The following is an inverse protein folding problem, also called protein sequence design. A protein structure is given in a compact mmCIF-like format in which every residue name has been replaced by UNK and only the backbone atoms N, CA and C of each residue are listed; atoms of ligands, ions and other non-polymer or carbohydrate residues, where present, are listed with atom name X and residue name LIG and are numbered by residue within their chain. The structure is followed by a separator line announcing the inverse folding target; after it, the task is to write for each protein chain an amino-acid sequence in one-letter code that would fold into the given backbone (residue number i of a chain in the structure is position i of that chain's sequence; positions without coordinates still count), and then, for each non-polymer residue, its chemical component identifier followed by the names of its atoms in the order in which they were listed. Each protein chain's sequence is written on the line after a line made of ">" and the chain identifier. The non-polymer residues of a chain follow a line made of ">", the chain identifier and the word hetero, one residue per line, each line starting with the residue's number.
data_IF_075264331978
#
_entry.id   IF_075264331978
#
_cell.length_a   1.000
_cell.length_b   1.000
_cell.length_c   1.000
_cell.angle_alpha   90.00
_cell.angle_beta   90.00
_cell.angle_gamma   90.00
#
_symmetry.space_group_name_H-M   'P 1'
#
loop_
_entity.id
_entity.type
_entity.pdbx_description
1 polymer ?
#
# COMPACT_ATOMS: atom_id res chain seq x y z
N UNK A 1 9.84 7.26 -11.49
CA UNK A 1 10.04 5.28 -11.37
C UNK A 1 10.58 5.13 -10.25
N UNK A 2 9.60 4.23 -9.38
CA UNK A 2 9.70 3.27 -8.25
C UNK A 2 11.56 2.96 -8.28
N UNK A 3 12.55 2.85 -7.83
CA UNK A 3 13.41 2.04 -7.23
C UNK A 3 13.57 1.16 -6.63
N UNK A 4 12.75 0.08 -6.37
CA UNK A 4 13.15 -0.46 -5.04
C UNK A 4 14.36 -1.40 -4.49
N UNK A 5 15.33 -1.42 -5.58
CA UNK A 5 16.76 -1.84 -5.21
C UNK A 5 17.55 -0.44 -3.87
N UNK A 6 17.05 0.58 -5.06
CA UNK A 6 18.10 1.55 -4.31
C UNK A 6 17.39 3.02 -3.65
N UNK A 7 16.03 2.89 -3.59
CA UNK A 7 15.27 3.93 -2.58
C UNK A 7 14.98 3.38 -1.20
N UNK A 8 15.30 3.62 -0.37
CA UNK A 8 14.94 3.65 1.24
C UNK A 8 13.31 3.26 1.27
N UNK A 9 13.13 2.04 2.09
CA UNK A 9 11.19 1.75 2.10
C UNK A 9 10.62 3.01 2.66
N UNK A 10 11.23 3.83 3.58
CA UNK A 10 10.80 4.97 3.24
C UNK A 10 10.02 6.10 2.91
N UNK A 11 11.21 6.00 1.82
CA UNK A 11 11.47 7.44 0.33
C UNK A 11 10.10 6.38 -0.40
N UNK A 12 10.02 5.52 -0.96
CA UNK A 12 9.33 4.63 -1.46
C UNK A 12 7.95 4.85 -0.66
N UNK A 13 7.26 4.28 0.40
CA UNK A 13 6.29 3.95 1.11
C UNK A 13 5.79 5.72 1.13
N UNK A 14 6.32 6.99 1.18
CA UNK A 14 5.88 8.20 0.60
C UNK A 14 5.62 8.71 -0.62
N UNK A 15 6.50 8.01 -1.59
CA UNK A 15 5.95 8.11 -3.25
C UNK A 15 4.59 7.77 -3.16
N UNK A 16 4.25 6.56 -2.83
CA UNK A 16 3.43 5.74 -3.38
C UNK A 16 2.13 6.31 -2.48
N UNK A 17 2.29 7.23 -1.23
CA UNK A 17 1.09 7.87 -0.33
C UNK A 17 0.98 9.09 -1.37
N UNK A 18 1.73 10.06 -1.59
CA UNK A 18 2.09 11.26 -2.52
C UNK A 18 0.97 10.85 -3.77
N UNK A 19 1.49 9.72 -4.31
CA UNK A 19 0.80 9.41 -5.46
C UNK A 19 -0.87 9.21 -5.88
N UNK A 20 -0.98 8.69 -4.54
CA UNK A 20 -2.67 8.17 -3.67
C UNK A 20 -2.96 9.17 -3.49
N UNK A 21 -2.78 9.90 -2.85
CA UNK A 21 -3.15 11.47 -2.04
C UNK A 21 -2.91 12.85 -3.28
N UNK A 22 -2.85 12.42 -4.41
CA UNK A 22 -2.40 13.69 -5.18
C UNK A 22 -4.23 14.09 -5.77
N UNK A 23 -4.72 15.18 -5.60
CA UNK A 23 -6.09 15.37 -5.78
C UNK A 23 -6.18 15.89 -7.71
N UNK A 24 -6.42 14.66 -7.75
CA UNK A 24 -7.38 13.80 -9.21
C UNK A 24 -8.71 14.18 -9.70
N UNK A 25 -8.96 14.59 -10.70
CA UNK A 25 -10.19 15.19 -11.13
C UNK A 25 -10.75 13.55 -11.16
N UNK A 26 -10.04 12.51 -11.53
CA UNK A 26 -10.55 11.27 -11.73
C UNK A 26 -10.21 10.19 -9.97
N UNK A 27 -11.80 9.47 -9.66
CA UNK A 27 -11.43 8.87 -8.26
C UNK A 27 -10.58 7.72 -8.40
N UNK A 28 -9.12 8.33 -7.60
CA UNK A 28 -8.25 7.01 -7.77
C UNK A 28 -8.06 5.94 -7.32
N UNK A 29 -8.34 4.82 -7.52
CA UNK A 29 -8.46 3.10 -6.86
C UNK A 29 -10.30 3.00 -6.31
N UNK A 30 -10.92 3.70 -6.45
CA UNK A 30 -12.55 3.27 -6.32
C UNK A 30 -12.49 1.87 -6.85
N UNK A 31 -12.25 1.53 -8.30
CA UNK A 31 -12.45 -0.19 -8.65
C UNK A 31 -11.63 -1.00 -8.21
N UNK A 32 -10.35 -1.34 -7.58
CA UNK A 32 -9.77 -2.03 -7.23
C UNK A 32 -10.46 -2.21 -5.41
N UNK A 33 -10.50 -1.11 -4.79
CA UNK A 33 -11.05 -1.40 -3.67
C UNK A 33 -12.32 -2.03 -3.57
N UNK A 34 -13.48 -1.13 -4.71
CA UNK A 34 -14.55 -2.13 -4.72
C UNK A 34 -15.13 -3.54 -5.12
N UNK A 35 -13.61 -4.04 -5.87
CA UNK A 35 -13.53 -5.10 -6.64
C UNK A 35 -13.26 -5.87 -5.39
N UNK A 36 -12.00 -5.31 -4.10
CA UNK A 36 -11.45 -5.75 -3.15
C UNK A 36 -12.90 -6.14 -2.07
N UNK A 37 -13.64 -5.27 -1.91
CA UNK A 37 -14.71 -5.13 -0.65
C UNK A 37 -15.96 -6.00 -1.13
N UNK A 38 -16.29 -6.01 -1.94
CA UNK A 38 -17.41 -6.92 -2.71
C UNK A 38 -17.09 -8.28 -4.06
N UNK A 39 -16.27 -9.17 -3.52
CA UNK A 39 -15.59 -9.88 -4.40
C UNK A 39 -17.11 -10.84 -4.81
N UNK A 40 -18.06 -11.31 -3.93
CA UNK A 40 -19.20 -11.72 -4.44
C UNK A 40 -20.03 -11.19 -5.73
N UNK A 41 -19.59 -10.06 -5.70
CA UNK A 41 -20.61 -9.04 -6.60
C UNK A 41 -20.16 -9.33 -8.14
N UNK A 42 -18.65 -9.82 -8.25
CA UNK A 42 -18.00 -9.94 -9.29
C UNK A 42 -18.43 -11.04 -10.15
N UNK A 43 -18.35 -11.29 -11.61
CA UNK A 43 -18.84 -12.15 -12.61
C UNK A 43 -17.47 -13.22 -12.56
N UNK A 44 -17.72 -14.00 -12.75
CA UNK A 44 -16.45 -15.15 -12.76
C UNK A 44 -14.62 -14.15 -13.46
N UNK A 45 -15.06 -13.87 -14.64
CA UNK A 45 -13.88 -13.63 -15.37
C UNK A 45 -13.27 -11.99 -14.92
N UNK A 46 -14.65 -11.46 -13.72
CA UNK A 46 -13.93 -9.92 -12.75
C UNK A 46 -13.01 -10.42 -11.91
N UNK A 47 -13.76 -11.66 -10.88
CA UNK A 47 -13.71 -12.28 -9.78
C UNK A 47 -11.73 -12.73 -10.11
N UNK A 48 -11.70 -13.28 -11.30
CA UNK A 48 -10.57 -13.89 -11.31
C UNK A 48 -9.07 -13.13 -12.01
N UNK A 49 -9.81 -11.40 -12.49
CA UNK A 49 -8.66 -10.55 -12.95
C UNK A 49 -8.34 -10.09 -11.60
N UNK A 50 -9.34 -9.93 -10.61
CA UNK A 50 -9.53 -9.36 -9.40
C UNK A 50 -8.64 -9.51 -8.70
N UNK A 51 -8.31 -11.06 -8.67
CA UNK A 51 -7.26 -12.13 -8.14
C UNK A 51 -6.13 -12.09 -8.27
N UNK A 52 -5.90 -11.76 -9.97
CA UNK A 52 -4.54 -12.04 -10.51
C UNK A 52 -3.77 -10.67 -10.36
N UNK A 53 -4.44 -9.35 -10.37
CA UNK A 53 -4.73 -8.05 -9.85
C UNK A 53 -3.67 -7.99 -8.32
N UNK A 54 -4.56 -8.54 -6.96
CA UNK A 54 -4.18 -8.87 -6.16
C UNK A 54 -2.93 -9.63 -5.57
N UNK A 55 -2.95 -10.38 -6.46
CA UNK A 55 -1.85 -11.25 -6.49
C UNK A 55 -0.37 -10.09 -7.03
N UNK A 56 -0.39 -10.04 -7.89
CA UNK A 56 0.77 -9.00 -8.26
C UNK A 56 1.25 -7.67 -7.43
N UNK A 57 -0.25 -6.72 -6.70
CA UNK A 57 0.13 -5.99 -5.55
C UNK A 57 0.69 -6.92 -4.99
N UNK A 58 0.42 -8.18 -3.90
CA UNK A 58 0.85 -8.77 -3.31
C UNK A 58 2.33 -9.25 -3.20
N UNK A 59 2.68 -9.39 -4.25
CA UNK A 59 4.26 -9.40 -4.57
C UNK A 59 5.15 -8.39 -4.61
N UNK A 60 4.29 -7.21 -4.83
CA UNK A 60 5.11 -6.17 -4.73
C UNK A 60 5.51 -6.11 -3.81
N UNK A 61 4.65 -5.97 -3.03
CA UNK A 61 4.87 -5.64 -1.50
C UNK A 61 5.92 -6.11 -1.13
N UNK A 62 5.61 -7.82 -0.72
CA UNK A 62 6.58 -8.88 -0.84
C UNK A 62 8.58 -8.44 -0.89
N UNK A 63 8.45 -7.85 -2.20
CA UNK A 63 9.63 -7.67 -2.58
C UNK A 63 10.08 -6.11 -1.44
N UNK A 64 9.12 -5.74 -2.02
CA UNK A 64 9.60 -4.13 -0.73
C UNK A 64 10.06 -4.40 0.61
N UNK A 65 9.21 -5.53 1.25
CA UNK A 65 9.44 -6.11 2.37
C UNK A 65 10.72 -6.47 2.96
N UNK A 66 10.97 -7.62 1.80
CA UNK A 66 12.26 -8.34 1.70
C UNK A 66 13.47 -7.48 1.34
N UNK A 67 13.20 -6.49 0.63
CA UNK A 67 14.49 -5.48 0.39
C UNK A 67 14.43 -4.70 1.70
N UNK A 68 13.81 -4.27 2.09
CA UNK A 68 13.97 -3.69 3.34
C UNK A 68 14.36 -4.21 4.83
N UNK A 69 14.23 -5.60 4.67
CA UNK A 69 14.56 -6.30 6.10
C UNK A 69 15.94 -6.65 5.66
N UNK A 70 16.51 -6.95 4.49
CA UNK A 70 17.99 -7.07 3.96
C UNK A 70 18.78 -5.78 4.23
N UNK A 71 18.19 -4.87 4.07
CA UNK A 71 18.63 -3.27 4.40
C UNK A 71 18.60 -3.01 5.88
N UNK A 72 18.08 -3.75 6.84
CA UNK A 72 17.56 -3.33 8.24
C UNK A 72 16.80 -2.39 8.44
N UNK A 73 15.95 -1.88 7.20
CA UNK A 73 15.35 -0.42 7.79
C UNK A 73 14.14 -0.80 8.60
N UNK A 74 13.59 -1.96 9.06
CA UNK A 74 12.36 -2.42 9.93
C UNK A 74 12.61 -2.61 11.12
N UNK A 75 12.23 -2.11 11.79
CA UNK A 75 12.35 -1.82 13.14
C UNK A 75 12.21 -2.94 13.95
N UNK A 76 10.69 -4.31 14.25
CA UNK A 76 10.13 -4.97 14.71
C UNK A 76 10.85 -6.18 13.48
N UNK A 77 11.58 -7.08 14.14
CA UNK A 77 11.58 -8.84 13.50
C UNK A 77 10.17 -9.03 13.10
N UNK A 78 10.05 -9.13 11.59
CA UNK A 78 8.81 -9.44 11.06
C UNK A 78 8.91 -10.39 10.06
N UNK A 79 8.04 -10.95 9.65
CA UNK A 79 8.13 -12.09 8.24
C UNK A 79 7.56 -10.97 7.34
N UNK A 80 8.26 -11.18 6.08
CA UNK A 80 8.26 -10.54 4.38
C UNK A 80 6.57 -10.59 4.46
N UNK A 81 5.98 -11.85 4.73
CA UNK A 81 4.21 -11.93 4.65
C UNK A 81 4.01 -11.23 5.22
N UNK A 82 3.91 -10.87 6.98
CA UNK A 82 2.76 -9.62 7.47
C UNK A 82 3.30 -8.49 6.85
N UNK A 83 4.33 -8.15 6.84
CA UNK A 83 4.77 -6.88 6.03
C UNK A 83 4.28 -6.47 4.86
N UNK A 84 3.96 -7.42 3.88
CA UNK A 84 3.58 -7.14 2.37
C UNK A 84 1.97 -7.10 3.18
N UNK A 85 1.48 -8.17 3.82
CA UNK A 85 -0.28 -7.68 4.18
C UNK A 85 -0.47 -6.31 4.83
N UNK A 86 0.68 -5.96 5.98
CA UNK A 86 -0.04 -4.70 6.14
C UNK A 86 0.36 -3.37 5.48
N UNK A 87 1.27 -3.38 4.48
CA UNK A 87 1.50 -2.67 3.57
C UNK A 87 -0.05 -2.51 2.71
N UNK A 88 0.03 -3.39 2.24
CA UNK A 88 -1.50 -3.64 1.17
C UNK A 88 -2.64 -3.56 1.97
N UNK A 89 -2.79 -3.45 3.43
CA UNK A 89 -4.10 -3.32 3.86
C UNK A 89 -3.85 -1.93 4.10
N UNK A 90 -2.71 -0.92 4.47
CA UNK A 90 -2.46 0.49 4.57
C UNK A 90 -2.62 1.05 3.55
N UNK A 91 -2.43 0.90 2.49
CA UNK A 91 -2.77 1.43 1.22
C UNK A 91 -4.32 1.45 0.54
N UNK A 92 -4.59 0.58 1.46
CA UNK A 92 -6.27 0.17 1.13
C UNK A 92 -7.00 0.99 1.80
N UNK A 93 -6.45 1.01 2.62
CA UNK A 93 -7.85 2.08 3.61
C UNK A 93 -7.08 3.39 3.14
N UNK A 94 -6.20 3.83 2.89
CA UNK A 94 -5.49 5.21 1.90
C UNK A 94 -6.69 5.12 0.90
N UNK A 95 -7.14 4.59 0.07
CA UNK A 95 -7.97 4.86 -0.99
C UNK A 95 -9.59 4.67 -1.28
N UNK A 96 -10.25 3.87 0.65
CA UNK A 96 -11.07 4.31 0.59
C UNK A 96 -11.33 5.34 1.51
N UNK A 97 -10.37 5.84 1.91
CA UNK A 97 -11.03 7.52 2.71
C UNK A 97 -10.90 8.57 1.74
N UNK A 98 -9.84 8.28 0.42
CA UNK A 98 -10.10 9.20 -0.44
C UNK A 98 -11.07 9.55 -0.99
N UNK A 99 -11.77 7.85 -1.38
CA UNK A 99 -13.31 7.51 -2.28
C UNK A 99 -14.26 8.30 -0.91
N UNK A 100 -14.16 8.41 -0.02
CA UNK A 100 -14.83 8.83 0.72
C UNK A 100 -15.16 10.15 1.26
N UNK A 101 -14.38 11.13 0.75
CA UNK A 101 -13.88 12.26 1.11
C UNK A 101 -13.20 12.91 2.02
N UNK A 102 -12.77 12.09 2.78
CA UNK A 102 -11.95 12.58 3.85
C UNK A 102 -10.87 13.68 4.10
N UNK A 103 -10.28 14.32 4.64
CA UNK A 103 -9.56 15.19 4.18
C UNK A 103 -8.00 14.29 4.17
N UNK A 104 -7.49 14.93 3.50
CA UNK A 104 -6.15 14.49 2.53
C UNK A 104 -5.26 14.35 3.68
N UNK A 105 -5.02 15.52 4.30
CA UNK A 105 -4.26 15.89 5.55
C UNK A 105 -3.93 15.10 6.58
N UNK A 106 -5.14 14.80 6.87
CA UNK A 106 -5.74 13.58 8.57
C UNK A 106 -5.17 12.09 7.10
N UNK A 107 -5.70 11.60 5.95
CA UNK A 107 -5.29 10.23 5.85
C UNK A 107 -3.68 10.39 5.43
N UNK A 108 -3.33 11.06 5.02
CA UNK A 108 -1.89 10.93 5.44
C UNK A 108 -0.78 11.10 6.39
N UNK A 109 -1.60 12.09 7.48
CA UNK A 109 -0.95 11.53 9.07
C UNK A 109 -1.12 10.07 9.75
N UNK A 110 -2.22 9.71 9.38
CA UNK A 110 -2.68 7.81 9.47
C UNK A 110 -1.75 7.25 8.91
N UNK A 111 -1.29 7.55 7.38
CA UNK A 111 -0.65 6.38 6.69
C UNK A 111 0.93 6.43 7.19
N UNK A 112 1.60 7.56 7.47
CA UNK A 112 2.85 7.94 8.05
C UNK A 112 2.85 6.89 9.40
N UNK A 113 1.53 7.75 10.38
CA UNK A 113 1.66 6.88 11.95
C UNK A 113 1.82 5.50 11.36
N UNK A 114 0.71 4.77 10.56
CA UNK A 114 1.13 3.26 10.73
C UNK A 114 2.74 3.03 10.09
N UNK A 115 3.10 3.79 8.88
CA UNK A 115 4.24 3.13 8.56
C UNK A 115 5.44 3.66 9.44
N UNK A 116 5.22 4.32 10.62
CA UNK A 116 6.30 4.46 11.72
C UNK A 116 6.29 3.59 13.11
N UNK A 117 4.72 2.62 12.57
CA UNK A 117 5.47 1.14 13.38
C UNK A 117 6.01 0.01 12.78
N UNK A 118 6.40 0.35 11.58
CA UNK A 118 7.36 -0.77 11.01
C UNK A 118 8.77 -0.23 10.44
N UNK A 119 8.97 1.49 10.24
CA UNK A 119 10.38 1.90 10.00
C UNK A 119 10.86 1.86 11.39
N UNK A 120 12.77 1.90 10.99
CA UNK A 120 13.55 2.18 12.10
C UNK A 120 13.41 3.51 11.68
N UNK A 121 13.49 4.77 13.04
CA UNK A 121 13.84 6.04 12.46
C UNK A 121 14.92 6.34 11.80
N UNK A 122 15.27 7.16 11.47
CA UNK A 122 16.68 7.05 10.71
C UNK A 122 17.63 7.95 11.72
N UNK A 123 18.28 6.61 11.81
CA UNK A 123 19.74 7.41 12.95
C UNK A 123 20.41 8.34 11.94
#
# INVERSE_FOLDING_TARGET
>A
MLNTEKDSLSVILNNILNFMTQNRESPTGCLVVKMRLSPAQLGPKSREKSLEIRSKIRQFYSLLSKNAIQRGEIKTLSSVDLLAHFLENQFAIVLIQMSEGEEVTLIRKQALLAFSAILKDKS
#
